data_IF_155287893059
#
_entry.id   IF_155287893059
#
_cell.length_a   1.000
_cell.length_b   1.000
_cell.length_c   1.000
_cell.angle_alpha   90.00
_cell.angle_beta   90.00
_cell.angle_gamma   90.00
#
_symmetry.space_group_name_H-M   'P 1'
#
loop_
_entity.id
_entity.type
_entity.pdbx_description
1 polymer ?
#
# COMPACT_ATOMS: atom_id res chain seq x y z
N UNK A 1 51.12 7.64 -62.35
CA UNK A 1 49.99 7.17 -61.32
C UNK A 1 50.65 6.12 -61.27
N UNK A 2 50.66 6.01 -59.83
CA UNK A 2 50.57 4.91 -59.02
C UNK A 2 49.90 4.02 -58.74
N UNK A 3 50.04 2.46 -59.29
CA UNK A 3 48.64 1.25 -59.19
C UNK A 3 49.13 0.40 -58.18
N UNK A 4 48.53 -0.15 -57.51
CA UNK A 4 48.10 -0.87 -56.40
C UNK A 4 47.39 -2.32 -56.94
N UNK A 5 48.35 -3.34 -56.16
CA UNK A 5 47.89 -4.98 -56.66
C UNK A 5 46.76 -5.20 -55.72
N UNK A 6 45.64 -4.81 -56.12
CA UNK A 6 43.91 -6.36 -55.34
C UNK A 6 43.72 -6.99 -55.99
N UNK A 7 43.50 -8.32 -56.10
CA UNK A 7 43.03 -8.96 -56.48
C UNK A 7 42.57 -9.16 -58.03
N UNK A 8 43.95 -9.52 -58.45
CA UNK A 8 44.52 -8.95 -59.72
C UNK A 8 43.89 -8.22 -60.76
N UNK A 9 43.35 -6.82 -59.96
CA UNK A 9 43.06 -5.53 -61.20
C UNK A 9 44.05 -4.75 -60.70
N UNK A 10 44.36 -3.79 -61.93
CA UNK A 10 45.16 -2.74 -61.88
C UNK A 10 44.04 -1.39 -61.38
N UNK A 11 44.41 -0.76 -60.11
CA UNK A 11 43.43 0.22 -59.85
C UNK A 11 43.74 1.03 -59.28
N UNK A 12 43.89 2.23 -60.21
CA UNK A 12 44.78 3.89 -59.59
C UNK A 12 44.64 3.96 -58.44
N UNK A 13 45.82 4.37 -58.02
CA UNK A 13 46.46 4.71 -56.19
C UNK A 13 45.91 5.56 -55.31
N UNK A 14 44.88 6.64 -56.67
CA UNK A 14 44.65 7.76 -55.97
C UNK A 14 42.91 7.24 -55.60
N UNK A 15 42.27 6.40 -56.49
CA UNK A 15 40.77 5.89 -55.99
C UNK A 15 41.38 5.02 -55.20
N UNK A 16 41.74 4.09 -54.98
CA UNK A 16 41.94 3.02 -53.53
C UNK A 16 41.76 3.75 -52.59
N UNK A 17 43.30 4.66 -52.69
CA UNK A 17 43.40 5.57 -51.04
C UNK A 17 42.27 6.47 -50.74
N UNK A 18 41.28 6.60 -51.90
CA UNK A 18 39.66 7.62 -51.68
C UNK A 18 38.78 6.58 -50.88
N UNK A 19 39.10 5.62 -51.48
CA UNK A 19 37.77 4.20 -50.74
C UNK A 19 38.26 3.88 -49.12
N UNK A 20 39.44 4.12 -48.94
CA UNK A 20 40.29 3.09 -47.81
C UNK A 20 39.78 4.69 -46.77
N UNK A 21 39.96 5.96 -47.01
CA UNK A 21 39.64 7.39 -46.22
C UNK A 21 37.94 6.70 -46.14
N UNK A 22 36.85 6.57 -47.11
CA UNK A 22 35.35 6.66 -46.89
C UNK A 22 35.26 5.83 -45.67
N UNK A 23 35.65 4.69 -45.99
CA UNK A 23 35.81 3.36 -44.98
C UNK A 23 36.07 3.33 -43.70
N UNK A 24 37.23 3.94 -43.48
CA UNK A 24 37.67 4.83 -42.04
C UNK A 24 36.89 5.29 -41.71
N UNK A 25 36.41 6.42 -42.35
CA UNK A 25 35.11 7.98 -41.90
C UNK A 25 33.90 7.20 -41.62
N UNK A 26 33.27 5.69 -42.29
CA UNK A 26 32.54 5.24 -42.30
C UNK A 26 32.47 4.22 -40.57
N UNK A 27 33.83 3.62 -40.44
CA UNK A 27 33.86 2.62 -39.33
C UNK A 27 34.22 4.17 -38.55
N UNK A 28 35.11 5.53 -38.34
CA UNK A 28 34.67 6.26 -37.22
C UNK A 28 33.24 6.81 -36.61
N UNK A 29 32.65 6.94 -37.96
CA UNK A 29 31.06 7.46 -37.55
C UNK A 29 30.15 6.62 -37.13
N UNK A 30 30.69 5.61 -37.20
CA UNK A 30 29.78 3.98 -36.70
C UNK A 30 30.54 3.98 -35.11
N UNK A 31 31.90 3.75 -35.06
CA UNK A 31 32.06 3.24 -33.67
C UNK A 31 31.99 4.39 -32.97
N UNK A 32 32.65 5.43 -33.16
CA UNK A 32 32.33 6.59 -32.49
C UNK A 32 31.09 7.52 -32.06
N UNK A 33 29.86 7.75 -33.07
CA UNK A 33 29.09 8.49 -32.68
C UNK A 33 28.09 7.63 -33.03
N UNK A 34 27.63 6.81 -33.92
CA UNK A 34 25.76 6.12 -34.33
C UNK A 34 26.18 5.38 -33.41
N UNK A 35 26.51 4.08 -32.90
CA UNK A 35 26.53 3.28 -32.60
C UNK A 35 26.46 3.37 -30.97
N UNK A 36 26.97 4.68 -30.23
CA UNK A 36 27.05 5.38 -29.25
C UNK A 36 25.55 5.76 -28.78
N UNK A 37 25.16 6.77 -29.54
CA UNK A 37 23.62 7.69 -29.50
C UNK A 37 22.33 6.50 -30.21
N UNK A 38 22.90 6.12 -30.56
CA UNK A 38 21.64 4.99 -31.45
C UNK A 38 21.61 4.07 -29.94
N UNK A 39 22.45 3.39 -28.95
CA UNK A 39 22.32 2.62 -28.22
C UNK A 39 22.10 2.97 -26.99
N UNK A 40 22.27 4.26 -26.71
CA UNK A 40 21.96 5.29 -25.65
C UNK A 40 20.57 5.50 -25.77
N UNK A 41 20.00 6.01 -27.01
CA UNK A 41 18.83 6.30 -27.49
C UNK A 41 17.28 5.09 -27.10
N UNK A 42 18.08 4.07 -27.27
CA UNK A 42 17.19 2.75 -27.86
C UNK A 42 17.09 2.23 -26.11
N UNK A 43 17.95 2.60 -25.08
CA UNK A 43 18.26 1.67 -24.16
C UNK A 43 17.36 2.92 -23.49
N UNK A 44 17.52 4.35 -23.46
CA UNK A 44 16.14 5.08 -22.85
C UNK A 44 14.73 4.98 -23.30
N UNK A 45 14.60 4.54 -24.22
CA UNK A 45 13.66 4.24 -24.39
C UNK A 45 12.98 3.06 -24.05
N UNK A 46 13.72 2.32 -23.84
CA UNK A 46 13.09 0.55 -23.76
C UNK A 46 13.02 0.66 -22.35
N UNK A 47 14.16 1.31 -21.46
CA UNK A 47 13.99 1.49 -19.76
C UNK A 47 12.57 2.63 -19.59
N UNK A 48 12.52 3.55 -20.29
CA UNK A 48 11.12 4.06 -20.12
C UNK A 48 9.82 3.41 -20.64
N UNK A 49 9.88 2.72 -21.46
CA UNK A 49 8.43 1.72 -21.34
C UNK A 49 8.82 0.47 -20.12
N UNK A 50 9.46 0.15 -19.85
CA UNK A 50 9.78 -0.79 -18.90
C UNK A 50 9.59 -0.37 -17.66
N UNK A 51 9.74 1.14 -17.33
CA UNK A 51 9.30 1.88 -15.81
C UNK A 51 8.01 2.12 -15.69
N UNK A 52 7.11 2.70 -16.88
CA UNK A 52 5.66 2.85 -17.26
C UNK A 52 5.04 1.67 -17.26
N UNK A 53 5.62 0.67 -17.50
CA UNK A 53 5.05 -0.60 -17.50
C UNK A 53 4.70 -1.20 -15.73
N UNK A 54 6.48 -0.78 -15.11
CA UNK A 54 5.93 -1.68 -13.49
C UNK A 54 5.21 -0.02 -13.03
N UNK A 55 5.33 1.29 -13.28
CA UNK A 55 4.44 1.83 -12.58
C UNK A 55 2.98 1.58 -12.86
N UNK A 56 2.59 0.89 -13.82
CA UNK A 56 1.11 0.51 -14.59
C UNK A 56 0.54 -0.68 -13.41
N UNK A 57 1.50 -1.55 -13.40
CA UNK A 57 1.45 -2.69 -12.21
C UNK A 57 1.37 -2.45 -11.03
N UNK A 58 1.76 -1.43 -10.12
CA UNK A 58 1.98 -0.73 -9.00
C UNK A 58 0.43 -0.01 -8.95
N UNK A 59 0.59 0.60 -9.87
CA UNK A 59 -1.18 1.28 -9.93
C UNK A 59 -2.39 -0.06 -9.70
N UNK A 60 -2.52 -0.68 -10.80
CA UNK A 60 -3.20 -2.12 -10.22
C UNK A 60 -3.45 -2.84 -9.04
N UNK A 61 -2.08 -2.89 -8.68
CA UNK A 61 -2.16 -3.49 -7.26
C UNK A 61 -2.70 -2.29 -6.50
N UNK A 62 -2.24 -1.39 -6.57
CA UNK A 62 -2.90 -0.62 -5.31
C UNK A 62 -4.37 -0.22 -5.83
N UNK A 63 -4.86 -0.09 -7.02
CA UNK A 63 -6.04 -0.27 -7.14
C UNK A 63 -7.32 -1.35 -6.43
N UNK A 64 -6.49 -2.62 -6.54
CA UNK A 64 -6.76 -3.70 -6.01
C UNK A 64 -6.92 -4.16 -4.64
N UNK A 65 -5.59 -3.43 -3.81
CA UNK A 65 -5.82 -3.01 -2.18
C UNK A 65 -6.86 -2.56 -1.64
N UNK A 66 -6.89 -0.80 -2.42
CA UNK A 66 -8.07 -0.51 -1.96
C UNK A 66 -9.60 -0.69 -2.02
N UNK A 67 -9.98 -1.20 -3.42
CA UNK A 67 -10.91 -1.42 -3.68
C UNK A 67 -11.30 -3.15 -3.19
N UNK A 68 -10.15 -3.58 -2.10
CA UNK A 68 -10.73 -5.21 -1.95
C UNK A 68 -12.14 -4.84 -1.11
N UNK A 69 -12.98 -6.13 -1.45
CA UNK A 69 -14.43 -6.20 -0.41
C UNK A 69 -14.47 -6.04 0.80
N UNK A 70 -14.79 -4.73 1.67
CA UNK A 70 -14.37 -4.51 2.97
C UNK A 70 -15.72 -5.77 4.01
N UNK A 71 -15.15 -5.96 5.03
CA UNK A 71 -15.76 -6.94 5.89
C UNK A 71 -16.96 -6.71 6.29
N UNK A 72 -17.22 -5.16 6.96
CA UNK A 72 -18.17 -4.32 7.47
C UNK A 72 -18.77 -5.13 8.82
N UNK A 73 -18.00 -6.17 9.78
CA UNK A 73 -18.61 -6.78 10.52
C UNK A 73 -19.71 -6.09 11.55
N UNK A 74 -20.67 -6.78 11.83
CA UNK A 74 -21.92 -6.09 12.79
C UNK A 74 -21.22 -6.41 14.39
N UNK A 75 -20.22 -7.21 13.73
CA UNK A 75 -19.72 -7.53 15.83
C UNK A 75 -18.30 -7.31 16.16
N UNK A 76 -17.70 -7.36 17.07
CA UNK A 76 -16.18 -7.00 17.07
C UNK A 76 -15.43 -7.63 16.29
N UNK A 77 -13.93 -7.75 15.96
CA UNK A 77 -13.10 -8.09 15.62
C UNK A 77 -11.81 -7.96 16.08
N UNK A 78 -10.82 -9.07 16.60
CA UNK A 78 -9.58 -9.55 17.24
C UNK A 78 -8.61 -9.02 16.09
N UNK A 79 -7.62 -8.25 15.98
CA UNK A 79 -6.57 -7.84 15.34
C UNK A 79 -5.64 -8.26 16.07
N UNK A 80 -4.88 -8.75 15.21
CA UNK A 80 -3.39 -9.74 15.65
C UNK A 80 -2.17 -8.91 14.74
N UNK A 81 -1.46 -8.51 15.19
CA UNK A 81 0.49 -8.35 14.41
C UNK A 81 1.36 -8.75 15.24
N UNK A 82 1.14 -10.10 14.15
CA UNK A 82 2.67 -11.16 14.58
C UNK A 82 3.73 -10.24 14.55
N UNK A 83 4.35 -11.12 16.13
CA UNK A 83 5.20 -11.10 16.54
C UNK A 83 6.40 -12.00 17.18
N UNK A 84 8.07 -12.21 16.79
CA UNK A 84 8.28 -13.13 18.25
C UNK A 84 8.33 -12.57 19.62
N UNK A 85 9.93 -11.85 19.74
CA UNK A 85 10.49 -11.43 20.54
C UNK A 85 9.65 -10.35 21.72
N UNK A 86 9.14 -9.14 20.47
CA UNK A 86 8.25 -8.35 21.20
C UNK A 86 6.45 -8.81 21.60
N UNK A 87 6.55 -10.33 21.16
CA UNK A 87 4.53 -10.43 21.25
C UNK A 87 3.90 -10.34 20.07
N UNK A 88 2.64 -10.97 20.17
CA UNK A 88 1.39 -10.77 18.62
C UNK A 88 0.97 -9.19 19.92
N UNK A 89 0.86 -8.34 18.76
CA UNK A 89 0.14 -7.34 19.46
C UNK A 89 -1.47 -7.34 19.05
N UNK A 90 -2.24 -7.13 19.57
CA UNK A 90 -3.41 -7.36 19.73
C UNK A 90 -4.36 -6.14 19.95
N UNK A 91 -5.22 -5.97 19.40
CA UNK A 91 -6.45 -5.00 19.17
C UNK A 91 -8.18 -5.26 19.13
N UNK A 92 -8.94 -5.44 20.04
CA UNK A 92 -10.33 -5.88 19.79
C UNK A 92 -11.04 -4.51 19.53
N UNK A 93 -11.87 -4.45 18.15
CA UNK A 93 -12.09 -2.91 17.32
C UNK A 93 -13.78 -3.61 17.43
N UNK A 94 -14.71 -2.72 17.65
CA UNK A 94 -16.05 -2.89 17.28
C UNK A 94 -16.41 -2.67 15.63
N UNK A 95 -17.82 -2.53 15.57
CA UNK A 95 -18.32 -2.92 14.26
C UNK A 95 -17.61 -1.44 13.74
N UNK A 96 -17.47 -0.43 14.12
CA UNK A 96 -17.09 1.05 13.60
C UNK A 96 -15.72 1.55 13.51
N UNK A 97 -14.85 0.19 14.42
CA UNK A 97 -13.59 0.37 14.17
C UNK A 97 -12.92 1.30 15.43
N UNK A 98 -13.86 1.46 16.28
CA UNK A 98 -13.05 1.81 18.14
C UNK A 98 -12.61 1.11 18.42
N UNK A 99 -11.62 1.15 18.81
CA UNK A 99 -10.72 0.31 20.28
C UNK A 99 -11.51 -0.07 21.21
N UNK A 100 -11.71 -1.13 21.41
CA UNK A 100 -11.90 -1.63 22.82
C UNK A 100 -11.22 -1.92 24.02
N UNK A 101 -10.29 -2.51 23.66
CA UNK A 101 -8.87 -3.17 23.77
C UNK A 101 -8.09 -3.77 23.21
N UNK A 102 -6.52 -3.14 23.54
CA UNK A 102 -5.43 -3.06 23.28
C UNK A 102 -4.62 -4.52 24.22
N UNK A 103 -3.76 -5.32 23.59
CA UNK A 103 -3.03 -6.25 24.48
C UNK A 103 -1.44 -6.98 23.51
N UNK A 104 -0.57 -6.74 24.75
CA UNK A 104 0.15 -8.02 23.83
C UNK A 104 0.72 -9.31 24.80
N UNK A 105 0.64 -10.36 23.37
CA UNK A 105 0.26 -11.82 23.64
C UNK A 105 1.97 -12.22 23.53
N UNK A 106 2.83 -12.43 24.65
CA UNK A 106 4.02 -13.16 24.62
C UNK A 106 3.62 -14.75 24.12
N UNK A 107 4.11 -15.45 23.73
CA UNK A 107 4.15 -16.63 23.52
C UNK A 107 5.35 -17.55 23.26
N UNK A 108 6.28 -17.11 23.20
CA UNK A 108 7.69 -17.88 23.22
C UNK A 108 8.10 -18.65 24.30
N UNK A 109 8.83 -20.04 24.68
CA UNK A 109 9.11 -20.55 25.39
C UNK A 109 8.40 -20.79 26.72
N UNK A 110 8.67 -20.73 27.90
CA UNK A 110 7.97 -20.73 29.23
C UNK A 110 6.74 -19.31 28.86
N UNK A 111 7.06 -18.76 28.13
CA UNK A 111 5.20 -17.69 27.96
C UNK A 111 4.33 -18.03 27.10
N UNK A 112 4.30 -19.37 26.52
CA UNK A 112 3.16 -19.53 25.77
C UNK A 112 1.84 -20.81 26.01
N UNK A 113 1.89 -20.52 27.81
CA UNK A 113 1.05 -20.78 28.50
C UNK A 113 -0.03 -19.91 28.88
N UNK A 114 1.13 -18.66 29.07
CA UNK A 114 0.67 -17.67 29.75
C UNK A 114 0.08 -16.39 28.08
N UNK A 115 0.72 -16.87 27.41
CA UNK A 115 0.08 -16.27 26.43
C UNK A 115 -1.25 -16.90 25.51
N UNK A 116 -1.36 -18.10 25.42
CA UNK A 116 -2.96 -18.67 25.41
C UNK A 116 -3.86 -18.65 26.38
N UNK A 117 -3.69 -18.32 27.71
CA UNK A 117 -4.20 -17.84 28.32
C UNK A 117 -4.98 -16.22 28.48
N UNK A 118 -4.03 -15.55 27.94
CA UNK A 118 -4.30 -13.80 27.22
C UNK A 118 -4.82 -14.34 25.85
N UNK A 119 -4.44 -14.72 25.81
CA UNK A 119 -5.29 -14.77 24.04
C UNK A 119 -6.89 -15.55 24.01
N UNK A 120 -7.12 -16.83 24.88
CA UNK A 120 -8.41 -16.96 25.61
C UNK A 120 -9.04 -15.48 26.04
N UNK A 121 -8.88 -15.45 27.00
CA UNK A 121 -9.70 -14.06 27.29
C UNK A 121 -9.78 -12.81 26.46
N UNK A 122 -9.01 -12.53 25.13
CA UNK A 122 -9.19 -11.76 24.28
C UNK A 122 -10.47 -12.50 23.41
N UNK A 123 -10.58 -13.51 23.19
CA UNK A 123 -11.32 -14.33 22.47
C UNK A 123 -13.05 -14.17 22.98
N UNK A 124 -12.71 -14.75 24.35
CA UNK A 124 -14.09 -14.86 25.08
C UNK A 124 -14.47 -13.21 25.12
N UNK A 125 -13.74 -12.30 25.46
CA UNK A 125 -13.91 -10.49 25.08
C UNK A 125 -14.51 -10.03 23.82
N UNK A 126 -14.02 -10.84 23.09
CA UNK A 126 -14.43 -10.10 21.18
C UNK A 126 -15.65 -10.77 20.99
N UNK A 127 -16.35 -12.21 21.92
CA UNK A 127 -16.86 -13.15 21.62
C UNK A 127 -18.90 -12.71 21.67
N UNK A 128 -19.50 -12.98 20.87
CA UNK A 128 -20.59 -12.16 20.66
C UNK A 128 -21.48 -12.70 21.21
N UNK A 129 -21.94 -12.55 22.82
CA UNK A 129 -23.05 -13.40 23.55
C UNK A 129 -24.32 -13.59 23.17
N UNK A 130 -24.80 -12.40 22.52
CA UNK A 130 -26.05 -11.62 22.53
C UNK A 130 -27.42 -12.99 21.63
N UNK A 131 -26.86 -13.93 20.86
CA UNK A 131 -27.62 -14.37 20.09
C UNK A 131 -27.55 -15.80 19.88
N UNK A 132 -28.88 -16.50 19.35
CA UNK A 132 -29.26 -18.04 20.34
C UNK A 132 -28.53 -19.00 19.16
N UNK A 133 -27.20 -18.52 18.39
CA UNK A 133 -26.10 -19.41 17.59
C UNK A 133 -24.57 -18.41 17.94
N UNK A 134 -23.70 -19.11 18.49
CA UNK A 134 -22.47 -18.55 18.37
C UNK A 134 -21.66 -18.81 17.35
N UNK A 135 -21.98 -17.52 16.85
CA UNK A 135 -21.12 -16.54 15.64
C UNK A 135 -19.78 -16.30 15.73
N UNK A 136 -18.99 -16.86 14.95
CA UNK A 136 -17.54 -17.31 14.98
C UNK A 136 -16.59 -15.81 15.04
N UNK A 137 -15.55 -15.82 16.25
CA UNK A 137 -14.96 -14.76 16.08
C UNK A 137 -14.40 -14.02 14.80
N UNK A 138 -14.20 -13.05 14.80
CA UNK A 138 -13.77 -12.56 13.66
C UNK A 138 -12.62 -11.95 13.90
N UNK A 139 -11.28 -12.81 13.35
CA UNK A 139 -9.50 -12.56 13.45
C UNK A 139 -9.09 -11.78 12.16
N UNK A 140 -8.48 -10.89 12.61
CA UNK A 140 -7.78 -9.71 11.26
C UNK A 140 -6.25 -10.53 11.57
N UNK A 141 -5.53 -11.24 11.20
CA UNK A 141 -4.39 -11.60 10.99
C UNK A 141 -3.51 -10.70 10.16
N UNK A 142 -2.50 -10.18 10.44
CA UNK A 142 -1.32 -9.32 9.56
C UNK A 142 -0.42 -10.98 8.75
N UNK A 143 -0.21 -10.53 8.16
CA UNK A 143 0.61 -11.63 7.34
C UNK A 143 2.16 -11.80 6.66
N UNK A 144 2.99 -10.62 8.12
CA UNK A 144 4.33 -10.86 7.96
C UNK A 144 4.93 -12.15 9.19
N UNK A 145 6.18 -11.43 9.82
CA UNK A 145 6.57 -12.53 10.79
C UNK A 145 6.19 -12.74 11.59
N UNK A 146 6.36 -14.33 12.00
CA UNK A 146 5.66 -14.37 12.90
C UNK A 146 4.09 -14.94 12.61
N UNK A 147 3.53 -14.96 11.74
CA UNK A 147 1.96 -14.92 11.18
C UNK A 147 1.68 -16.42 10.92
N UNK A 148 2.65 -17.39 10.78
CA UNK A 148 2.34 -18.94 11.19
C UNK A 148 2.25 -19.47 12.50
N UNK A 149 3.03 -19.21 13.30
CA UNK A 149 2.68 -19.14 14.34
C UNK A 149 1.75 -18.61 15.30
N UNK A 150 1.62 -17.45 15.01
CA UNK A 150 0.34 -16.90 15.59
C UNK A 150 -0.77 -17.30 14.96
N UNK A 151 -0.54 -18.04 14.23
CA UNK A 151 -1.88 -18.49 13.54
C UNK A 151 -2.42 -20.15 14.28
N UNK A 152 -1.01 -20.58 14.53
CA UNK A 152 -1.44 -22.02 15.21
C UNK A 152 -1.87 -21.87 16.83
N UNK A 153 -1.31 -20.83 16.95
CA UNK A 153 -1.11 -20.56 18.64
C UNK A 153 -3.01 -19.68 18.64
N UNK A 154 -3.31 -19.03 17.88
CA UNK A 154 -5.02 -18.81 18.58
C UNK A 154 -5.52 -20.20 17.84
N UNK A 155 -5.49 -20.85 16.96
CA UNK A 155 -6.03 -22.61 16.42
C UNK A 155 -6.40 -22.90 17.91
N UNK A 156 -5.26 -23.44 18.62
CA UNK A 156 -4.86 -24.19 19.49
C UNK A 156 -5.90 -23.57 20.23
N UNK A 157 -5.44 -22.14 21.11
CA UNK A 157 -6.79 -21.62 21.68
C UNK A 157 -7.99 -21.20 21.60
N UNK A 158 -8.39 -21.61 20.41
CA UNK A 158 -9.94 -21.47 20.28
C UNK A 158 -10.24 -22.60 20.32
N UNK A 159 -9.72 -23.79 19.56
CA UNK A 159 -10.19 -25.31 20.18
C UNK A 159 -10.15 -25.51 21.89
N UNK A 160 -9.39 -25.15 22.42
CA UNK A 160 -9.02 -25.33 23.94
C UNK A 160 -9.84 -24.29 24.51
N UNK A 161 -10.77 -23.51 24.18
CA UNK A 161 -11.61 -22.85 25.05
C UNK A 161 -13.19 -22.58 24.32
N UNK A 162 -13.23 -23.57 23.34
CA UNK A 162 -14.43 -24.00 22.55
C UNK A 162 -14.93 -22.56 21.59
N UNK A 163 -13.69 -21.23 21.63
CA UNK A 163 -14.79 -20.47 20.71
C UNK A 163 -14.63 -20.61 19.08
N UNK A 164 -15.02 -20.93 18.40
CA UNK A 164 -14.98 -20.75 16.78
C UNK A 164 -14.71 -19.35 16.22
N UNK A 165 -13.90 -19.50 15.16
CA UNK A 165 -12.94 -18.30 15.19
C UNK A 165 -12.85 -17.99 13.41
N UNK A 166 -12.75 -17.34 12.75
CA UNK A 166 -12.94 -17.19 11.47
C UNK A 166 -11.85 -16.10 11.25
N UNK A 167 -10.51 -16.60 10.74
CA UNK A 167 -9.36 -15.80 10.64
C UNK A 167 -9.31 -15.26 8.69
N UNK A 168 -8.83 -14.11 8.52
CA UNK A 168 -8.89 -13.66 7.35
C UNK A 168 -7.19 -13.09 7.55
N UNK A 169 -6.67 -13.56 6.85
CA UNK A 169 -5.05 -12.74 6.26
C UNK A 169 -5.09 -11.34 5.78
N UNK A 170 -4.41 -10.20 6.38
CA UNK A 170 -4.35 -8.94 6.09
C UNK A 170 -3.20 -9.28 5.61
N UNK A 171 -3.10 -8.06 4.46
CA UNK A 171 -1.55 -7.42 4.23
C UNK A 171 -0.78 -6.51 5.33
N UNK A 172 0.02 -6.30 5.85
CA UNK A 172 0.59 -6.09 6.95
C UNK A 172 1.47 -4.30 6.21
N UNK A 173 1.59 -4.54 5.11
CA UNK A 173 2.77 -3.59 4.40
C UNK A 173 2.34 -2.25 4.50
N UNK A 174 3.36 -1.52 5.31
CA UNK A 174 3.09 0.19 5.26
C UNK A 174 2.55 0.35 6.53
N UNK A 175 1.96 -0.73 7.03
CA UNK A 175 1.18 -0.52 8.69
C UNK A 175 2.01 0.24 10.00
N UNK A 176 3.55 -0.29 10.10
CA UNK A 176 4.74 0.29 10.64
C UNK A 176 4.59 2.18 10.27
N UNK A 177 4.89 1.81 9.26
CA UNK A 177 5.11 3.38 8.17
C UNK A 177 3.85 4.28 8.97
N UNK A 178 2.60 3.82 8.46
CA UNK A 178 1.61 4.35 9.10
C UNK A 178 1.87 4.79 10.90
N UNK A 179 1.81 4.03 11.58
CA UNK A 179 2.19 4.21 13.12
C UNK A 179 2.83 5.10 13.64
N UNK A 180 3.78 5.59 13.00
CA UNK A 180 5.10 6.75 13.32
C UNK A 180 4.65 8.01 12.20
N UNK A 181 3.78 8.42 12.07
CA UNK A 181 3.32 9.16 10.90
C UNK A 181 2.50 10.21 11.99
N UNK A 182 2.64 11.40 11.52
CA UNK A 182 2.05 12.94 12.88
C UNK A 182 0.46 12.33 12.73
N UNK A 183 -0.03 12.26 11.02
CA UNK A 183 -1.75 11.61 11.40
C UNK A 183 -1.90 10.52 12.43
N UNK A 184 -1.00 9.53 12.34
CA UNK A 184 -1.27 8.35 13.00
C UNK A 184 -1.54 9.02 14.91
N UNK A 185 -0.19 9.69 14.84
CA UNK A 185 -0.06 10.51 16.45
C UNK A 185 -1.20 11.23 16.62
N UNK A 186 -1.66 12.14 15.61
CA UNK A 186 -3.09 13.27 16.13
C UNK A 186 -4.26 11.70 16.43
N UNK A 187 -4.44 10.91 15.74
CA UNK A 187 -5.44 9.95 15.87
C UNK A 187 -5.22 8.91 17.13
N UNK A 188 -4.07 8.49 17.68
CA UNK A 188 -3.96 7.72 18.43
C UNK A 188 -2.60 8.55 19.87
N UNK A 189 -2.45 9.63 20.15
CA UNK A 189 -1.93 10.13 21.06
C UNK A 189 -1.13 9.98 22.02
N UNK A 190 -1.66 8.75 22.74
CA UNK A 190 -1.21 7.97 23.93
C UNK A 190 -1.07 6.54 23.52
N UNK A 191 -0.85 5.96 22.74
CA UNK A 191 -0.78 5.02 22.01
C UNK A 191 0.39 4.34 21.37
N UNK A 192 1.06 3.62 21.40
CA UNK A 192 2.30 2.89 20.63
C UNK A 192 2.05 2.69 19.49
N UNK A 193 3.29 2.80 18.94
CA UNK A 193 3.41 2.59 17.26
C UNK A 193 3.11 1.01 16.98
N UNK A 194 3.50 0.04 18.04
CA UNK A 194 3.52 -1.03 17.89
C UNK A 194 1.37 -1.55 18.12
N UNK A 195 1.20 -0.60 19.04
CA UNK A 195 -0.78 -1.08 19.38
C UNK A 195 -1.10 -0.37 17.80
N UNK A 196 -0.90 0.79 17.70
CA UNK A 196 -1.78 1.44 16.21
C UNK A 196 -0.87 0.83 14.71
N UNK A 197 -0.37 0.17 15.16
CA UNK A 197 -0.35 -1.28 13.68
C UNK A 197 -1.13 -2.14 13.42
N UNK A 198 -1.43 -2.93 15.30
CA UNK A 198 -2.03 -3.77 15.37
C UNK A 198 -3.86 -3.15 15.06
N UNK A 199 -4.06 -1.68 15.25
CA UNK A 199 -5.23 -1.14 15.06
C UNK A 199 -5.22 -0.89 13.81
N UNK A 200 -4.68 -1.08 12.91
CA UNK A 200 -5.11 -0.58 11.44
C UNK A 200 -5.23 -1.79 10.63
N UNK A 201 -4.48 -3.02 11.22
CA UNK A 201 -4.78 -3.82 10.61
C UNK A 201 -6.42 -4.78 10.42
N UNK A 202 -6.98 -4.51 11.60
CA UNK A 202 -8.42 -4.93 12.04
C UNK A 202 -8.83 -3.86 11.17
N UNK A 203 -8.59 -2.09 11.24
CA UNK A 203 -9.29 -1.81 10.25
C UNK A 203 -9.28 -1.67 8.65
N UNK A 204 -8.42 -1.95 8.36
CA UNK A 204 -8.30 -2.82 7.00
C UNK A 204 -8.87 -3.91 6.58
N UNK A 205 -9.15 -4.61 7.69
CA UNK A 205 -10.27 -5.93 7.31
C UNK A 205 -11.85 -5.41 7.73
N UNK A 206 -11.82 -4.68 8.11
CA UNK A 206 -13.41 -4.05 7.96
C UNK A 206 -13.74 -2.90 6.78
N UNK A 207 -12.84 -2.41 6.80
CA UNK A 207 -12.88 -1.36 5.31
C UNK A 207 -11.42 -0.74 4.52
N UNK A 208 -11.02 -1.71 3.60
CA UNK A 208 -9.46 -1.52 3.20
C UNK A 208 -9.23 0.01 2.89
N UNK A 209 -10.49 0.52 1.87
CA UNK A 209 -9.88 1.53 1.47
C UNK A 209 -9.98 2.85 1.94
N UNK A 210 -10.77 2.94 3.71
CA UNK A 210 -10.64 4.09 4.84
C UNK A 210 -9.53 3.86 5.09
N UNK A 211 -8.67 2.51 5.42
CA UNK A 211 -7.65 2.71 6.48
C UNK A 211 -6.09 2.59 5.39
N UNK A 212 -6.14 2.17 4.56
CA UNK A 212 -4.76 2.18 3.58
C UNK A 212 -4.68 3.23 2.72
N UNK A 213 -5.60 4.15 2.63
CA UNK A 213 -5.62 6.05 1.98
C UNK A 213 -4.83 6.68 2.79
N UNK A 214 -4.48 6.28 4.01
CA UNK A 214 -3.85 6.89 5.55
C UNK A 214 -2.55 6.54 4.75
N UNK A 215 -1.87 5.68 4.40
CA UNK A 215 -0.66 4.96 4.38
C UNK A 215 -0.07 5.69 3.37
N UNK A 216 1.19 6.75 3.12
CA UNK A 216 2.29 6.24 2.11
C UNK A 216 1.81 5.30 0.59
N UNK A 217 1.48 5.57 -0.15
CA UNK A 217 1.27 4.64 -1.12
C UNK A 217 2.38 3.72 -1.76
N UNK A 218 3.63 4.37 -1.81
CA UNK A 218 4.57 3.39 -1.49
C UNK A 218 5.47 2.31 -0.91
N UNK A 219 4.39 2.86 0.36
CA UNK A 219 5.27 2.00 1.50
C UNK A 219 4.11 0.81 1.81
N UNK A 220 2.94 0.88 0.87
CA UNK A 220 1.87 -0.55 0.84
C UNK A 220 2.56 -1.67 0.32
N UNK A 221 4.01 -1.86 -0.15
CA UNK A 221 4.56 -2.88 -0.90
C UNK A 221 3.73 -3.67 -2.17
N UNK A 222 3.51 -2.68 -2.99
CA UNK A 222 3.01 -2.83 -3.99
C UNK A 222 3.55 -3.43 -5.04
N UNK A 223 4.66 -4.13 -5.12
CA UNK A 223 5.40 -4.95 -6.23
C UNK A 223 6.98 -4.67 -5.64
N UNK A 224 7.85 -5.12 -6.57
CA UNK A 224 9.07 -5.63 -6.85
C UNK A 224 10.08 -4.66 -7.19
N UNK A 225 11.19 -3.82 -7.15
CA UNK A 225 11.62 -2.90 -7.55
C UNK A 225 11.13 -1.50 -7.66
N UNK A 226 10.29 -1.42 -6.38
CA UNK A 226 9.74 0.02 -6.66
C UNK A 226 10.41 1.41 -6.48
N UNK A 227 11.21 0.44 -6.18
CA UNK A 227 12.55 1.82 -5.46
C UNK A 227 13.44 1.99 -6.46
N UNK A 228 13.55 1.22 -7.56
CA UNK A 228 14.30 1.47 -8.86
C UNK A 228 13.51 2.34 -10.04
N UNK A 229 12.57 3.28 -8.94
CA UNK A 229 11.53 4.06 -10.20
C UNK A 229 12.06 5.05 -10.11
N UNK A 230 11.39 6.50 -10.49
CA UNK A 230 11.57 7.78 -10.33
C UNK A 230 10.28 8.04 -9.10
N UNK A 231 11.11 8.55 -8.12
CA UNK A 231 10.29 8.50 -6.80
C UNK A 231 9.05 9.24 -7.27
N UNK A 232 9.34 10.77 -7.77
CA UNK A 232 8.18 11.74 -8.26
C UNK A 232 7.19 11.10 -8.92
N UNK A 233 7.28 10.37 -9.97
CA UNK A 233 6.48 9.76 -10.93
C UNK A 233 5.48 8.68 -10.63
N UNK A 234 6.73 7.82 -9.76
CA UNK A 234 5.38 7.00 -9.02
C UNK A 234 4.52 7.50 -7.95
N UNK A 235 5.29 8.54 -7.07
CA UNK A 235 4.36 9.11 -6.19
C UNK A 235 2.90 9.78 -6.50
N UNK A 236 2.96 10.38 -8.06
CA UNK A 236 1.88 11.05 -8.34
C UNK A 236 0.54 10.20 -9.39
N UNK A 237 1.62 9.35 -9.64
CA UNK A 237 0.99 8.15 -10.38
C UNK A 237 -0.26 7.33 -9.44
N UNK A 238 0.53 6.87 -8.35
CA UNK A 238 -0.19 5.96 -7.22
C UNK A 238 -1.34 6.99 -6.24
N UNK A 239 -0.93 8.56 -6.25
CA UNK A 239 -1.73 9.20 -5.53
C UNK A 239 -3.06 9.09 -6.57
N UNK A 240 -2.91 9.89 -7.90
CA UNK A 240 -3.86 10.26 -8.52
C UNK A 240 -4.90 8.34 -8.38
N UNK A 241 -4.48 7.04 -8.82
CA UNK A 241 -4.85 6.17 -8.57
C UNK A 241 -5.97 6.35 -7.06
N UNK A 242 -5.18 6.63 -6.04
CA UNK A 242 -6.12 6.98 -4.42
C UNK A 242 -7.30 7.67 -5.10
N UNK A 243 -7.19 8.95 -5.55
CA UNK A 243 -8.08 9.77 -5.96
C UNK A 243 -9.15 8.73 -6.70
N UNK A 244 -8.61 8.28 -7.71
CA UNK A 244 -9.61 7.55 -8.22
C UNK A 244 -10.74 6.77 -7.91
N UNK A 245 -9.60 5.71 -6.75
CA UNK A 245 -10.40 4.77 -5.69
C UNK A 245 -11.37 5.32 -4.93
N UNK A 246 -10.70 6.45 -4.70
CA UNK A 246 -12.37 7.11 -3.35
C UNK A 246 -13.16 7.40 -4.64
N UNK A 247 -13.12 8.81 -5.52
CA UNK A 247 -14.24 8.90 -6.50
C UNK A 247 -14.87 7.86 -6.95
N UNK A 248 -14.59 6.45 -6.95
CA UNK A 248 -15.56 5.91 -7.31
C UNK A 248 -16.22 5.28 -6.61
N UNK A 249 -15.65 4.80 -5.14
CA UNK A 249 -16.68 4.45 -4.17
C UNK A 249 -17.61 5.79 -3.58
N UNK A 250 -16.86 6.54 -3.67
CA UNK A 250 -18.08 7.62 -2.85
C UNK A 250 -17.47 7.95 -1.52
N UNK A 251 -17.95 9.08 -0.74
CA UNK A 251 -17.61 8.81 0.51
C UNK A 251 -18.66 9.70 1.37
N UNK A 252 -19.23 9.45 2.68
CA UNK A 252 -20.13 9.81 3.29
C UNK A 252 -19.18 11.28 3.93
N UNK A 253 -20.12 12.27 3.62
CA UNK A 253 -19.07 13.30 3.91
C UNK A 253 -19.30 13.80 5.65
N UNK A 254 -20.33 12.87 6.16
CA UNK A 254 -20.53 13.28 7.67
C UNK A 254 -19.41 12.65 8.52
N UNK A 255 -19.39 10.82 8.08
CA UNK A 255 -18.25 10.23 8.52
C UNK A 255 -16.76 9.91 8.25
N UNK A 256 -16.57 10.26 6.88
CA UNK A 256 -15.16 9.88 6.52
C UNK A 256 -14.11 10.37 7.58
N UNK A 257 -12.79 10.24 7.57
CA UNK A 257 -11.90 10.84 8.15
C UNK A 257 -11.18 12.08 6.79
N UNK A 258 -10.57 12.51 7.50
CA UNK A 258 -9.91 14.17 6.67
C UNK A 258 -8.79 13.32 5.31
N UNK A 259 -8.16 12.23 6.16
CA UNK A 259 -7.31 11.58 5.13
C UNK A 259 -8.12 11.36 3.76
N UNK A 260 -9.21 11.02 4.09
CA UNK A 260 -10.37 10.53 2.80
C UNK A 260 -10.78 11.80 2.26
N UNK A 261 -11.18 12.95 3.19
CA UNK A 261 -11.63 13.80 1.99
C UNK A 261 -10.76 14.63 1.23
N UNK A 262 -8.99 14.44 1.98
CA UNK A 262 -8.41 15.11 1.19
C UNK A 262 -8.07 13.91 -0.47
N UNK A 263 -8.59 13.07 -0.47
CA UNK A 263 -8.77 12.24 -1.37
C UNK A 263 -9.86 12.25 -2.68
N UNK A 264 -11.24 13.53 -2.07
CA UNK A 264 -12.10 13.99 -2.65
C UNK A 264 -11.80 14.73 -4.10
N UNK A 265 -11.90 14.92 -4.97
CA UNK A 265 -11.66 16.10 -6.02
C UNK A 265 -12.31 16.81 -5.81
N UNK A 266 -10.59 18.27 -5.64
CA UNK A 266 -11.30 19.74 -5.51
C UNK A 266 -11.54 20.12 -3.83
N UNK A 267 -11.43 18.85 -2.94
CA UNK A 267 -11.67 18.97 -1.26
C UNK A 267 -10.24 19.15 -0.47
N UNK A 268 -8.91 18.71 -1.69
CA UNK A 268 -7.60 18.68 -0.34
C UNK A 268 -7.44 19.93 0.57
N UNK A 269 -7.81 21.06 0.04
CA UNK A 269 -7.37 21.68 0.73
C UNK A 269 -8.33 22.69 1.82
N UNK A 270 -9.74 22.09 1.55
CA UNK A 270 -10.71 22.47 1.97
C UNK A 270 -11.52 21.03 2.89
N UNK A 271 -10.68 20.05 3.33
CA UNK A 271 -10.67 19.14 3.93
C UNK A 271 -11.28 19.42 5.56
N UNK A 272 -9.67 19.85 6.17
CA UNK A 272 -10.63 20.22 7.66
C UNK A 272 -11.78 21.72 7.92
N UNK A 273 -11.60 22.32 6.84
CA UNK A 273 -12.76 22.88 6.68
C UNK A 273 -13.92 22.27 6.79
N UNK A 274 -14.02 21.13 5.97
CA UNK A 274 -15.79 20.29 6.19
C UNK A 274 -14.97 19.65 7.06
N UNK A 275 -14.78 19.42 7.64
CA UNK A 275 -14.49 18.47 8.96
C UNK A 275 -15.22 19.40 10.16
N UNK A 276 -14.87 20.50 10.31
CA UNK A 276 -15.39 21.76 10.93
C UNK A 276 -16.73 21.84 10.85
N UNK A 277 -17.33 21.90 9.76
CA UNK A 277 -18.89 22.45 9.24
C UNK A 277 -19.75 21.14 9.47
N UNK A 278 -19.59 20.13 9.78
CA UNK A 278 -20.23 18.87 9.75
C UNK A 278 -20.98 19.00 11.31
N UNK A 279 -22.26 18.36 10.84
CA UNK A 279 -22.98 17.81 10.16
C UNK A 279 -23.82 18.76 8.73
N UNK A 280 -23.72 17.82 7.53
CA UNK A 280 -24.71 17.84 6.37
C UNK A 280 -25.74 17.56 6.76
N UNK A 281 -26.55 17.92 6.15
CA UNK A 281 -28.19 17.60 5.61
C UNK A 281 -28.00 17.25 4.43
N UNK A 282 -27.74 17.95 3.40
CA UNK A 282 -28.00 18.22 2.06
C UNK A 282 -26.51 18.38 1.30
N UNK A 283 -26.13 18.01 0.06
CA UNK A 283 -25.20 18.44 -0.57
C UNK A 283 -24.44 19.95 -0.63
N UNK A 284 -26.12 20.48 -0.99
CA UNK A 284 -25.83 21.98 -0.85
C UNK A 284 -25.77 22.59 -0.20
N UNK A 285 -25.96 22.65 1.30
CA UNK A 285 -25.03 22.78 2.26
C UNK A 285 -23.43 23.34 2.52
N UNK A 286 -22.65 22.42 1.75
CA UNK A 286 -21.85 22.33 1.51
C UNK A 286 -20.84 23.50 0.83
N UNK A 287 -21.95 24.08 0.09
CA UNK A 287 -21.58 25.76 -0.31
C UNK A 287 -21.39 26.89 0.77
N UNK A 288 -21.81 26.53 2.03
CA UNK A 288 -21.73 27.55 3.30
C UNK A 288 -19.96 26.91 4.08
N UNK A 289 -19.32 26.13 3.09
CA UNK A 289 -17.94 26.07 3.48
C UNK A 289 -17.35 27.20 3.19
N UNK A 290 -16.85 28.02 4.17
CA UNK A 290 -15.70 29.06 3.50
C UNK A 290 -14.50 28.68 2.31
N UNK A 291 -14.63 29.07 1.44
CA UNK A 291 -13.67 28.75 0.19
C UNK A 291 -14.21 27.63 -0.50
N UNK A 292 -15.10 26.99 -0.91
CA UNK A 292 -15.81 26.09 -2.00
C UNK A 292 -16.97 26.78 -2.53
N UNK A 293 -16.12 26.91 -3.56
CA UNK A 293 -17.12 27.62 -4.98
C UNK A 293 -17.53 26.76 -5.44
N UNK A 294 -18.52 27.58 -6.60
CA UNK A 294 -19.52 26.59 -7.32
C UNK A 294 -18.91 25.49 -8.19
N UNK A 295 -17.57 25.95 -8.69
CA UNK A 295 -16.47 24.98 -9.55
C UNK A 295 -16.01 23.73 -8.44
N UNK A 296 -15.53 23.74 -7.24
CA UNK A 296 -15.24 23.09 -6.56
C UNK A 296 -16.40 21.91 -5.97
N UNK A 297 -17.60 22.84 -5.71
CA UNK A 297 -19.28 21.74 -5.43
C UNK A 297 -19.32 20.84 -6.44
#
# INVERSE_FOLDING_TARGET
>A
MKYSLRQGNLVPTQLTRRQDLLNEGIHDAWTRLLRRRGTTRLWNEKCKEAQDRACQVFEDNLRRALLAPPRMPSTPLLSLDPGFQAGIKCAILNSNGVVIQLETVKFLGKDRDRGSKVLANLLLATQNKGKSEQKPVLVALGNGHGSQESRILIQETSDKSNIPIDIQLVNEAGASVWSVTEAAKDEFPNESAAAVAAISLGRRSQNPLHELVKVPPRSLGLGMYQHDLSESELDERLHSTSVDAVATVGVDINDCSVAILRKVPGLKSLADKVVRARPFRKRSDLLSVSGLGPKTF
#
